data_IF_623251421450
#
_entry.id   IF_623251421450
#
_cell.length_a   1.000
_cell.length_b   1.000
_cell.length_c   1.000
_cell.angle_alpha   90.00
_cell.angle_beta   90.00
_cell.angle_gamma   90.00
#
_symmetry.space_group_name_H-M   'P 1'
#
loop_
_entity.id
_entity.type
_entity.pdbx_description
1 polymer ?
#
# COMPACT_ATOMS: atom_id res chain seq x y z
N UNK A 1 -17.63 14.62 -12.67
CA UNK A 1 -17.86 16.16 -11.36
C UNK A 1 -16.96 16.70 -11.13
N UNK A 2 -16.39 17.79 -11.11
CA UNK A 2 -15.18 18.24 -11.04
C UNK A 2 -14.70 18.35 -9.16
N UNK A 3 -14.19 17.74 -9.16
CA UNK A 3 -13.62 17.71 -7.21
C UNK A 3 -12.99 18.57 -6.95
N UNK A 4 -13.14 18.57 -5.37
CA UNK A 4 -12.33 20.13 -4.35
C UNK A 4 -11.07 19.17 -4.65
N UNK A 5 -10.09 20.60 -4.88
CA UNK A 5 -8.40 20.06 -4.81
C UNK A 5 -8.02 20.21 -3.76
N UNK A 6 -8.87 19.92 -2.20
CA UNK A 6 -8.47 19.58 -0.69
C UNK A 6 -8.64 17.79 -1.01
N UNK A 7 -9.73 18.10 -1.02
CA UNK A 7 -9.94 16.38 -1.67
C UNK A 7 -9.42 15.54 -2.34
N UNK A 8 -8.94 15.77 -3.60
CA UNK A 8 -8.04 15.50 -3.93
C UNK A 8 -6.48 14.81 -3.62
N UNK A 9 -5.84 16.01 -2.97
CA UNK A 9 -4.70 16.15 -2.41
C UNK A 9 -4.55 14.87 -1.38
N UNK A 10 -5.62 14.61 -0.70
CA UNK A 10 -6.20 13.93 0.39
C UNK A 10 -5.92 12.21 -0.19
N UNK A 11 -6.74 12.18 -1.01
CA UNK A 11 -6.87 10.84 -1.92
C UNK A 11 -5.37 10.77 -2.63
N UNK A 12 -5.18 11.63 -3.18
CA UNK A 12 -3.62 11.53 -3.86
C UNK A 12 -2.46 10.84 -2.71
N UNK A 13 -2.71 11.66 -1.47
CA UNK A 13 -1.64 10.87 -0.57
C UNK A 13 -2.24 9.40 0.20
N UNK A 14 -3.30 9.15 0.33
CA UNK A 14 -4.21 7.72 0.91
C UNK A 14 -3.41 6.59 -0.20
N UNK A 15 -3.87 6.87 -1.51
CA UNK A 15 -3.18 6.46 -2.50
C UNK A 15 -1.39 5.58 -2.73
N UNK A 16 -0.68 7.41 -2.57
CA UNK A 16 0.76 6.92 -2.04
C UNK A 16 1.06 6.03 -1.17
N UNK A 17 0.01 5.93 0.02
CA UNK A 17 0.16 5.29 0.79
C UNK A 17 -0.42 3.66 0.53
N UNK A 18 -1.01 3.21 0.12
CA UNK A 18 -1.83 2.06 -0.51
C UNK A 18 -0.55 0.92 -1.18
N UNK A 19 0.12 2.16 -2.35
CA UNK A 19 1.17 1.58 -3.34
C UNK A 19 2.07 1.17 -3.03
N UNK A 20 2.12 2.21 -1.30
CA UNK A 20 3.90 1.59 -0.80
C UNK A 20 3.60 0.46 0.06
N UNK A 21 2.10 0.49 0.58
CA UNK A 21 2.04 -0.77 1.83
C UNK A 21 1.67 -2.36 0.30
N UNK A 22 1.47 -1.94 -0.56
CA UNK A 22 0.97 -3.12 -1.62
C UNK A 22 2.62 -3.19 -1.71
N UNK A 23 3.64 -2.75 -2.21
CA UNK A 23 4.92 -2.96 -2.74
C UNK A 23 5.75 -3.05 -1.21
N UNK A 24 5.82 -2.87 -0.57
CA UNK A 24 6.75 -3.64 0.58
C UNK A 24 6.06 -5.16 1.21
N UNK A 25 4.48 -5.35 1.13
CA UNK A 25 4.17 -6.40 1.39
C UNK A 25 4.48 -7.39 0.17
N UNK A 26 4.65 -6.77 -1.16
CA UNK A 26 5.13 -7.69 -2.68
C UNK A 26 6.35 -8.48 -1.96
N UNK A 27 7.12 -7.27 -1.28
CA UNK A 27 8.98 -7.79 -1.41
C UNK A 27 8.73 -8.92 -0.34
N UNK A 28 8.36 -8.28 1.11
CA UNK A 28 8.46 -9.38 1.92
C UNK A 28 7.22 -10.78 1.64
N UNK A 29 6.43 -11.16 0.90
CA UNK A 29 6.01 -12.00 0.64
C UNK A 29 7.15 -12.49 -0.11
N UNK A 30 7.74 -12.33 -1.45
CA UNK A 30 8.93 -13.41 -2.29
C UNK A 30 9.64 -13.55 -1.33
N UNK A 31 10.37 -12.73 -0.75
CA UNK A 31 11.23 -13.24 0.97
C UNK A 31 10.58 -14.40 1.51
N UNK A 32 9.58 -14.53 2.48
CA UNK A 32 9.10 -15.29 2.78
C UNK A 32 8.97 -16.82 1.92
N UNK A 33 8.63 -16.70 0.43
CA UNK A 33 8.40 -17.88 -0.05
C UNK A 33 9.54 -18.34 0.04
N UNK A 34 11.11 -17.77 -0.54
CA UNK A 34 12.15 -18.15 -1.01
C UNK A 34 12.88 -18.40 0.64
N UNK A 35 12.65 -18.05 1.62
CA UNK A 35 13.00 -18.46 2.92
C UNK A 35 12.30 -20.38 3.11
N UNK A 36 11.18 -20.60 2.46
CA UNK A 36 10.49 -21.39 2.81
C UNK A 36 8.94 -21.29 3.99
N UNK A 37 8.89 -19.96 4.03
CA UNK A 37 7.99 -19.61 4.93
C UNK A 37 6.51 -19.16 4.45
N UNK A 38 5.73 -20.54 3.95
CA UNK A 38 4.72 -20.07 2.97
C UNK A 38 3.56 -20.29 3.59
N UNK A 39 3.54 -20.35 4.66
CA UNK A 39 2.27 -19.76 5.71
C UNK A 39 2.75 -17.61 5.64
N UNK A 40 3.48 -17.30 6.18
CA UNK A 40 3.73 -15.92 6.07
C UNK A 40 3.72 -15.82 4.38
N UNK A 41 4.14 -15.69 3.82
CA UNK A 41 3.80 -15.89 1.95
C UNK A 41 2.65 -15.92 1.80
N UNK A 42 1.59 -16.97 2.09
CA UNK A 42 0.16 -16.66 1.68
C UNK A 42 -0.28 -15.84 2.60
N UNK A 43 -0.17 -15.24 3.41
CA UNK A 43 -0.68 -13.97 4.19
C UNK A 43 -0.31 -13.04 4.16
N UNK A 44 0.55 -12.67 3.62
CA UNK A 44 1.09 -11.03 3.09
C UNK A 44 1.00 -11.03 1.35
N UNK A 45 1.12 -11.92 0.26
CA UNK A 45 0.31 -11.90 -0.61
C UNK A 45 -1.25 -11.67 -0.59
N UNK A 46 -1.64 -12.06 0.05
CA UNK A 46 -3.34 -11.78 -0.08
C UNK A 46 -3.96 -10.11 1.12
N UNK A 47 -2.72 -9.51 1.82
CA UNK A 47 -2.57 -8.32 1.68
C UNK A 47 -2.17 -7.40 0.91
N UNK A 48 -1.33 -7.78 0.18
CA UNK A 48 -0.89 -7.21 -1.53
C UNK A 48 -2.17 -7.16 -1.94
N UNK A 49 -2.94 -8.34 -2.22
CA UNK A 49 -4.26 -8.09 -3.41
C UNK A 49 -5.13 -7.12 -2.50
N UNK A 50 -5.58 -6.95 -1.18
CA UNK A 50 -5.89 -5.98 -0.43
C UNK A 50 -5.42 -5.20 -1.10
N UNK A 51 -4.48 -4.54 -0.55
CA UNK A 51 -3.87 -3.11 -1.21
C UNK A 51 -3.94 -2.65 -2.69
N UNK A 52 -4.10 -3.93 -3.44
CA UNK A 52 -4.19 -3.36 -4.86
C UNK A 52 -5.68 -3.18 -5.05
N UNK A 53 -6.47 -3.71 -4.07
CA UNK A 53 -7.94 -3.31 -4.40
C UNK A 53 -8.65 -2.17 -3.85
N UNK A 54 -7.83 -1.40 -2.91
CA UNK A 54 -7.72 -0.31 -2.27
C UNK A 54 -6.99 0.55 -2.92
N UNK A 55 -6.46 0.43 -3.66
CA UNK A 55 -5.43 1.49 -4.17
C UNK A 55 -6.51 1.55 -5.80
N UNK A 56 -7.12 0.46 -6.66
CA UNK A 56 -8.07 0.26 -7.17
C UNK A 56 -9.27 1.62 -7.40
N UNK A 57 -10.09 1.08 -5.80
CA UNK A 57 -11.16 1.85 -5.33
C UNK A 57 -10.53 3.58 -5.58
N UNK A 58 -9.19 4.00 -4.93
CA UNK A 58 -9.06 5.43 -4.76
C UNK A 58 -8.89 5.87 -6.27
N UNK A 59 -8.38 5.10 -7.17
CA UNK A 59 -8.05 5.69 -8.37
C UNK A 59 -9.56 5.94 -8.90
N UNK A 60 -10.35 4.93 -8.66
CA UNK A 60 -11.69 5.35 -9.80
C UNK A 60 -12.18 6.61 -9.05
N UNK A 61 -12.06 6.13 -7.68
CA UNK A 61 -12.66 7.61 -7.43
C UNK A 61 -12.41 8.70 -8.03
N UNK A 62 -10.79 9.20 -7.83
CA UNK A 62 -10.43 10.45 -8.26
C UNK A 62 -10.57 10.48 -10.35
N UNK A 63 -10.40 9.60 -10.86
CA UNK A 63 -10.85 9.59 -12.42
C UNK A 63 -12.48 10.18 -12.12
N UNK A 64 -13.53 9.14 -11.43
CA UNK A 64 -14.54 9.83 -11.41
C UNK A 64 -14.69 11.50 -10.96
N UNK A 65 -13.42 12.15 -10.29
CA UNK A 65 -13.57 13.36 -9.72
C UNK A 65 -13.12 14.28 -11.04
N UNK A 66 -12.86 13.72 -11.90
CA UNK A 66 -12.29 14.59 -13.31
C UNK A 66 -10.67 14.69 -13.27
N UNK A 67 -9.72 14.18 -11.91
CA UNK A 67 -8.25 14.03 -11.78
C UNK A 67 -7.51 12.67 -12.89
N UNK A 68 -6.70 13.40 -12.38
CA UNK A 68 -5.29 12.08 -13.06
C UNK A 68 -4.41 11.68 -11.60
N UNK A 69 -4.85 10.41 -11.20
CA UNK A 69 -4.29 9.95 -10.70
C UNK A 69 -2.49 9.86 -11.32
N UNK A 70 -1.65 10.07 -9.66
CA UNK A 70 -0.31 9.77 -9.65
C UNK A 70 0.22 8.86 -9.39
N UNK A 71 0.96 7.47 -9.60
CA UNK A 71 1.12 6.60 -9.64
C UNK A 71 3.13 6.80 -9.49
N UNK A 72 3.90 7.42 -9.84
CA UNK A 72 5.08 7.91 -10.02
C UNK A 72 5.71 8.18 -8.85
N UNK A 73 5.47 8.01 -7.34
CA UNK A 73 5.79 8.67 -5.87
C UNK A 73 5.11 8.13 -4.84
N UNK A 74 5.15 6.54 -4.88
CA UNK A 74 4.22 6.09 -3.59
C UNK A 74 6.13 6.50 -2.81
N UNK A 75 4.89 5.92 -1.38
CA UNK A 75 5.49 6.75 -0.35
C UNK A 75 6.86 5.23 -0.10
N UNK A 76 8.12 6.19 0.76
CA UNK A 76 8.95 5.25 0.86
C UNK A 76 8.81 3.96 1.99
N UNK A 77 9.50 2.81 0.93
CA UNK A 77 9.53 1.15 1.61
C UNK A 77 10.37 1.22 2.79
N UNK A 78 10.00 0.42 3.90
CA UNK A 78 10.89 -0.36 4.67
C UNK A 78 10.93 -1.79 4.93
N UNK A 79 11.90 -2.23 3.87
CA UNK A 79 11.88 -3.66 3.58
C UNK A 79 12.77 -4.50 4.59
N UNK A 80 12.31 -5.22 5.37
CA UNK A 80 13.02 -5.88 6.68
C UNK A 80 14.04 -6.73 6.05
N UNK A 81 15.22 -7.43 6.51
CA UNK A 81 16.04 -8.46 6.89
C UNK A 81 15.65 -9.89 7.61
N UNK A 82 14.65 -9.83 8.35
CA UNK A 82 14.64 -10.85 8.92
C UNK A 82 13.17 -10.72 9.47
N UNK A 83 12.17 -11.81 9.58
CA UNK A 83 11.21 -11.83 9.98
C UNK A 83 10.38 -11.15 11.07
N UNK A 84 11.02 -10.72 12.31
CA UNK A 84 10.84 -9.66 13.19
C UNK A 84 10.42 -8.12 12.39
N UNK A 85 11.43 -7.93 11.91
CA UNK A 85 11.60 -7.04 11.38
C UNK A 85 10.68 -6.52 10.19
N UNK A 86 10.33 -7.36 9.10
CA UNK A 86 9.26 -7.05 8.48
C UNK A 86 7.79 -7.00 9.17
N UNK A 87 7.36 -7.82 10.42
CA UNK A 87 6.74 -7.73 11.05
C UNK A 87 5.93 -6.19 11.21
N UNK A 88 7.08 -5.65 11.93
CA UNK A 88 7.31 -4.80 12.89
C UNK A 88 7.22 -3.22 11.52
N UNK A 89 7.87 -3.65 10.36
CA UNK A 89 7.81 -2.81 9.52
C UNK A 89 6.23 -2.44 8.96
N UNK A 90 6.25 -3.79 8.79
CA UNK A 90 4.59 -3.80 8.22
C UNK A 90 3.46 -3.41 8.98
N UNK A 91 3.76 -3.47 10.40
CA UNK A 91 2.31 -3.14 11.15
C UNK A 91 3.05 -1.50 11.61
N UNK A 92 4.28 -0.55 10.98
CA UNK A 92 4.24 0.62 10.93
C UNK A 92 3.56 1.31 9.87
N UNK A 93 3.60 0.46 8.72
CA UNK A 93 2.74 1.02 7.73
C UNK A 93 1.49 0.89 7.96
N UNK A 94 0.64 0.54 8.48
CA UNK A 94 -0.77 -0.03 9.05
C UNK A 94 -1.06 1.18 9.89
N UNK A 95 0.10 1.88 10.61
CA UNK A 95 -0.61 3.07 11.77
C UNK A 95 -0.23 4.29 10.77
N UNK A 96 0.36 3.99 9.48
CA UNK A 96 0.79 5.26 8.88
C UNK A 96 -0.34 5.53 8.41
N UNK A 97 -0.96 4.49 7.80
CA UNK A 97 -2.37 4.35 6.84
C UNK A 97 -3.57 4.44 7.68
N UNK A 98 -3.58 4.31 8.85
CA UNK A 98 -4.54 4.63 10.16
C UNK A 98 -4.81 5.98 10.56
N UNK A 99 -3.57 6.69 10.68
CA UNK A 99 -3.39 7.43 10.65
C UNK A 99 -3.36 9.00 9.80
N UNK A 100 -3.46 8.35 8.78
CA UNK A 100 -3.80 9.50 7.39
C UNK A 100 -5.33 9.23 7.06
N UNK A 101 -6.22 8.67 7.70
CA UNK A 101 -7.65 8.26 7.18
C UNK A 101 -8.49 9.67 8.34
#
# INVERSE_FOLDING_TARGET
MKGSPRVLEHLQKLLNNELAARDQYFAHAEMYRDWGLFKLFERLDHEREEETEHAQALIQRMLFLEATPNLGTPDPLNVGSNVKEMLENDLEVEYTVDAAL
#
